data_IF_517544131897
#
_entry.id   IF_517544131897
#
_cell.length_a   1.000
_cell.length_b   1.000
_cell.length_c   1.000
_cell.angle_alpha   90.00
_cell.angle_beta   90.00
_cell.angle_gamma   90.00
#
_symmetry.space_group_name_H-M   'P 1'
#
loop_
_entity.id
_entity.type
_entity.pdbx_description
1 polymer ?
#
# COMPACT_ATOMS: atom_id res chain seq x y z
N UNK A 1 7.46 15.45 4.02
CA UNK A 1 6.17 15.16 3.42
C UNK A 1 6.25 14.13 2.29
N UNK A 2 4.60 13.56 2.60
CA UNK A 2 4.27 12.97 1.22
C UNK A 2 3.29 13.39 0.67
N UNK A 3 3.34 13.01 -1.13
CA UNK A 3 2.03 14.27 -1.89
C UNK A 3 1.55 12.67 -2.73
N UNK A 4 0.21 12.33 -2.53
CA UNK A 4 -0.14 11.21 -3.29
C UNK A 4 -1.07 11.75 -4.54
N UNK A 5 -1.29 11.26 -5.69
CA UNK A 5 -2.20 11.61 -6.22
C UNK A 5 -2.60 10.42 -7.00
N UNK A 6 -4.10 10.11 -7.27
CA UNK A 6 -4.68 9.35 -7.51
C UNK A 6 -6.00 9.59 -8.32
N UNK A 7 -6.08 9.02 -9.91
CA UNK A 7 -6.90 9.31 -10.98
C UNK A 7 -7.42 7.87 -11.82
N UNK A 8 -8.93 8.04 -11.46
CA UNK A 8 -9.91 6.94 -12.05
C UNK A 8 -9.17 5.20 -11.74
N UNK A 9 -9.33 5.24 -10.13
CA UNK A 9 -8.98 3.87 -9.21
C UNK A 9 -10.29 3.68 -8.90
N UNK A 10 -10.52 2.53 -8.85
CA UNK A 10 -11.73 2.29 -8.02
C UNK A 10 -13.15 3.31 -8.39
N UNK A 11 -13.61 4.23 -6.86
CA UNK A 11 -14.70 4.99 -6.85
C UNK A 11 -13.71 6.36 -6.99
N UNK A 12 -12.83 6.88 -6.95
CA UNK A 12 -11.69 7.86 -6.85
C UNK A 12 -12.07 8.21 -8.10
N UNK A 13 -12.31 9.33 -8.47
CA UNK A 13 -11.79 9.86 -9.87
C UNK A 13 -10.30 10.72 -10.02
N UNK A 14 -10.59 11.58 -9.28
CA UNK A 14 -9.51 12.46 -9.02
C UNK A 14 -9.21 12.97 -7.57
N UNK A 15 -8.18 12.32 -6.96
CA UNK A 15 -7.71 12.73 -5.74
C UNK A 15 -5.97 13.31 -5.82
N UNK A 16 -5.82 14.53 -4.99
CA UNK A 16 -4.62 15.16 -5.17
C UNK A 16 -4.32 15.39 -3.14
N UNK A 17 -3.67 14.91 -2.51
CA UNK A 17 -3.03 15.17 -1.27
C UNK A 17 -1.97 15.03 -0.83
N UNK A 18 -1.65 16.07 0.52
CA UNK A 18 -0.40 15.67 0.96
C UNK A 18 -0.90 15.00 2.11
N UNK A 19 0.14 13.96 2.02
CA UNK A 19 0.26 12.87 3.65
C UNK A 19 0.89 13.43 5.18
N UNK A 20 0.35 13.83 5.75
CA UNK A 20 0.60 14.13 7.13
C UNK A 20 1.60 13.09 8.14
N UNK A 21 1.31 13.11 9.40
CA UNK A 21 2.27 12.10 10.06
C UNK A 21 0.78 11.60 10.48
N UNK A 22 -0.31 12.18 11.03
CA UNK A 22 -1.23 11.48 11.11
C UNK A 22 -2.89 12.27 10.30
N UNK A 23 -3.60 11.31 9.33
CA UNK A 23 -4.41 11.66 8.28
C UNK A 23 -5.52 11.28 8.90
N UNK A 24 -6.67 11.85 9.15
CA UNK A 24 -8.03 11.69 9.53
C UNK A 24 -8.77 11.77 7.63
N UNK A 25 -9.50 10.59 7.09
CA UNK A 25 -10.56 10.47 6.28
C UNK A 25 -12.08 10.34 6.38
N UNK A 26 -12.45 11.01 6.03
CA UNK A 26 -13.91 11.47 6.01
C UNK A 26 -14.73 11.38 5.14
N UNK A 27 -16.49 10.73 5.34
CA UNK A 27 -17.00 11.21 4.14
C UNK A 27 -17.92 9.88 3.98
N UNK A 28 -18.77 9.96 3.10
CA UNK A 28 -20.13 8.90 3.09
C UNK A 28 -20.19 7.10 2.89
N UNK A 29 -20.54 6.56 3.49
CA UNK A 29 -20.09 4.95 2.93
C UNK A 29 -20.06 5.05 1.40
N UNK A 30 -19.29 4.08 0.92
CA UNK A 30 -18.91 4.16 -0.50
C UNK A 30 -17.56 5.13 -1.38
N UNK A 31 -17.32 6.03 -0.51
CA UNK A 31 -16.26 7.15 -1.21
C UNK A 31 -15.40 6.95 -1.73
N UNK A 32 -14.72 5.81 -1.37
CA UNK A 32 -13.33 5.75 -2.20
C UNK A 32 -12.36 5.80 -0.38
N UNK A 33 -12.83 6.37 0.49
CA UNK A 33 -11.94 6.50 1.82
C UNK A 33 -10.68 5.30 1.96
N UNK A 34 -11.51 3.88 2.12
CA UNK A 34 -10.60 2.77 2.35
C UNK A 34 -9.50 2.53 1.24
N UNK A 35 -10.30 3.29 -0.29
CA UNK A 35 -9.44 3.10 -1.34
C UNK A 35 -8.35 3.86 -0.97
N UNK A 36 -8.32 4.68 -0.93
CA UNK A 36 -7.37 6.31 -0.61
C UNK A 36 -6.54 5.92 0.61
N UNK A 37 -6.67 5.31 1.42
CA UNK A 37 -5.89 4.32 2.52
C UNK A 37 -4.64 3.16 1.87
N UNK A 38 -5.97 2.49 0.76
CA UNK A 38 -4.72 1.05 0.49
C UNK A 38 -3.92 1.74 -0.51
N UNK A 39 -3.91 2.50 -1.43
CA UNK A 39 -3.21 3.09 -2.12
C UNK A 39 -1.77 3.67 -1.03
N UNK A 40 -2.30 4.77 -0.63
CA UNK A 40 -1.32 5.13 0.58
C UNK A 40 0.01 4.07 0.96
N UNK A 41 -0.74 3.35 1.98
CA UNK A 41 -0.37 2.21 2.45
C UNK A 41 0.93 1.53 1.35
N UNK A 42 0.18 0.98 0.20
CA UNK A 42 1.18 0.70 -0.90
C UNK A 42 1.85 1.45 -1.51
N UNK A 43 1.34 2.40 -1.54
CA UNK A 43 2.91 3.27 -2.04
C UNK A 43 4.10 3.37 -1.16
N UNK A 44 3.48 3.70 -0.09
CA UNK A 44 4.65 3.59 1.47
C UNK A 44 5.44 2.33 1.18
N UNK A 45 4.77 1.04 1.20
CA UNK A 45 5.27 -0.13 0.87
C UNK A 45 6.14 -0.17 -0.88
N UNK A 46 5.91 0.04 -1.40
CA UNK A 46 6.77 -0.14 -2.71
C UNK A 46 7.95 1.04 -2.91
N UNK A 47 8.20 2.34 -1.87
CA UNK A 47 8.97 3.17 -1.76
C UNK A 47 9.91 2.47 -0.68
N UNK A 48 9.47 1.59 0.22
CA UNK A 48 10.26 1.21 0.89
C UNK A 48 11.05 -0.05 -0.02
N UNK A 49 10.55 -1.15 -0.64
CA UNK A 49 10.79 -2.39 -1.52
C UNK A 49 12.15 -1.59 -2.60
N UNK A 50 12.23 -0.43 -3.31
CA UNK A 50 12.41 0.00 -3.96
C UNK A 50 13.75 0.51 -3.00
N UNK A 51 13.67 1.36 -1.80
CA UNK A 51 14.87 1.37 -1.30
C UNK A 51 15.82 0.69 -0.57
N UNK A 52 15.24 -0.60 -0.27
CA UNK A 52 16.06 -1.61 -0.20
C UNK A 52 16.72 -2.47 -0.77
N UNK A 53 15.92 -2.39 -1.87
CA UNK A 53 16.25 -3.34 -3.57
C UNK A 53 17.84 -2.41 -4.18
N UNK A 54 17.23 -1.15 -3.69
CA UNK A 54 18.00 -0.28 -4.64
C UNK A 54 17.34 0.11 -6.01
N UNK A 55 16.39 -0.49 -6.48
CA UNK A 55 15.99 -1.12 -7.85
C UNK A 55 14.52 -0.85 -7.98
N UNK A 56 13.63 -0.40 -8.91
CA UNK A 56 12.67 -0.24 -9.58
C UNK A 56 11.75 -1.84 -10.49
N UNK A 57 12.74 -2.33 -10.71
CA UNK A 57 12.68 -3.75 -11.97
C UNK A 57 11.62 -4.11 -11.46
N UNK A 58 10.96 -4.65 -10.50
CA UNK A 58 9.58 -5.52 -10.42
C UNK A 58 8.80 -4.64 -10.35
N UNK A 59 8.73 -3.67 -10.42
CA UNK A 59 7.30 -2.26 -11.43
C UNK A 59 7.92 -2.05 -12.17
N UNK A 60 8.46 -2.03 -13.14
CA UNK A 60 8.79 -1.49 -14.14
C UNK A 60 8.11 -2.89 -15.26
N UNK A 61 7.58 -3.61 -14.87
CA UNK A 61 7.28 -4.78 -16.14
C UNK A 61 6.13 -4.31 -16.45
N UNK A 62 5.46 -3.79 -17.43
CA UNK A 62 4.04 -3.69 -17.90
C UNK A 62 3.11 -3.49 -16.76
N UNK A 63 2.35 -4.40 -16.34
CA UNK A 63 1.19 -3.99 -15.17
C UNK A 63 1.40 -4.80 -14.22
N UNK A 64 2.82 -5.39 -13.80
CA UNK A 64 3.11 -5.47 -12.03
C UNK A 64 2.86 -4.77 -11.26
N UNK A 65 3.13 -3.56 -11.32
CA UNK A 65 2.60 -2.43 -10.52
C UNK A 65 1.07 -2.51 -9.83
N UNK A 66 0.11 -2.82 -10.78
CA UNK A 66 -1.06 -2.41 -10.16
C UNK A 66 -1.65 -3.95 -10.21
N UNK A 67 -1.01 -4.82 -10.94
CA UNK A 67 -1.16 -6.66 -10.53
C UNK A 67 -0.53 -6.54 -8.95
N UNK A 68 -0.04 -6.47 -8.68
CA UNK A 68 1.01 -6.33 -7.08
C UNK A 68 -0.11 -5.77 -6.03
N UNK A 69 -0.12 -5.37 -6.29
CA UNK A 69 -1.59 -3.89 -5.35
C UNK A 69 -2.97 -4.95 -5.39
N UNK A 70 -3.37 -4.94 -6.46
CA UNK A 70 -4.80 -6.10 -7.04
C UNK A 70 -4.87 -7.26 -6.00
N UNK A 71 -3.28 -7.76 -6.24
CA UNK A 71 -3.73 -9.45 -5.47
C UNK A 71 -3.20 -9.02 -3.58
N UNK A 72 -2.56 -8.23 -3.61
CA UNK A 72 -2.41 -8.25 -2.44
C UNK A 72 -3.57 -7.32 -1.63
N UNK A 73 -3.95 -6.42 -2.26
CA UNK A 73 -5.87 -5.60 -1.38
C UNK A 73 -6.65 -5.94 -1.94
N UNK A 74 -6.94 -7.46 -2.67
CA UNK A 74 -7.84 -7.26 -3.55
C UNK A 74 -9.09 -6.42 -3.85
N UNK A 75 -8.34 -5.38 -4.86
CA UNK A 75 -8.96 -4.64 -5.38
C UNK A 75 -9.34 -5.14 -6.78
N UNK A 76 -9.73 -6.06 -7.20
CA UNK A 76 -9.97 -6.61 -8.50
C UNK A 76 -10.97 -5.83 -9.36
N UNK A 77 -11.13 -5.04 -10.11
CA UNK A 77 -11.81 -4.30 -10.77
C UNK A 77 -11.95 -2.56 -10.63
N UNK A 78 -10.89 -2.54 -10.00
CA UNK A 78 -10.65 -0.67 -9.68
C UNK A 78 -9.54 -0.43 -10.88
N UNK A 79 -9.17 -0.69 -11.46
CA UNK A 79 -8.54 -1.09 -12.66
C UNK A 79 -9.32 0.06 -13.78
N UNK A 80 -8.66 1.24 -14.36
CA UNK A 80 -9.16 1.59 -15.61
C UNK A 80 -8.75 1.85 -16.41
N UNK A 81 -8.84 1.88 -17.82
CA UNK A 81 -7.74 2.47 -18.64
C UNK A 81 -6.50 3.40 -18.35
N UNK A 82 -7.69 4.16 -18.16
CA UNK A 82 -6.75 5.83 -17.63
C UNK A 82 -6.25 5.80 -16.49
N UNK A 83 -6.13 4.46 -15.84
CA UNK A 83 -5.57 4.51 -14.18
C UNK A 83 -4.26 5.26 -14.22
N UNK A 84 -4.26 6.29 -13.02
CA UNK A 84 -3.12 6.61 -12.56
C UNK A 84 -2.89 6.86 -11.36
N UNK A 85 -1.73 6.53 -10.85
CA UNK A 85 -1.06 6.28 -9.55
C UNK A 85 0.23 7.55 -9.18
N UNK A 86 0.04 8.51 -8.77
CA UNK A 86 1.85 9.20 -8.33
C UNK A 86 1.95 9.28 -6.90
N UNK A 87 2.89 8.94 -6.62
CA UNK A 87 3.54 8.76 -4.95
C UNK A 87 4.69 9.78 -4.94
N UNK A 88 4.85 10.61 -4.10
CA UNK A 88 6.53 11.51 -4.09
C UNK A 88 6.44 11.76 -2.85
N UNK A 89 7.81 11.64 -2.09
CA UNK A 89 8.66 12.12 -1.24
C UNK A 89 9.55 13.15 -1.01
N UNK A 90 10.35 13.32 -0.07
CA UNK A 90 11.64 13.80 0.17
C UNK A 90 12.72 12.96 -0.08
N UNK A 91 12.48 11.81 -0.65
CA UNK A 91 13.27 10.25 -1.02
C UNK A 91 13.28 9.83 -2.22
N UNK A 92 12.44 10.15 -2.80
CA UNK A 92 12.08 9.67 -4.17
C UNK A 92 10.83 9.86 -4.55
N UNK A 93 10.18 10.28 -6.07
CA UNK A 93 8.93 10.18 -6.64
C UNK A 93 8.92 8.67 -7.74
N UNK A 94 7.81 8.50 -7.33
CA UNK A 94 7.35 7.61 -8.88
C UNK A 94 6.05 7.57 -9.18
N UNK A 95 5.73 7.24 -10.42
CA UNK A 95 4.39 7.66 -10.91
C UNK A 95 3.94 6.10 -11.90
N UNK A 96 3.01 5.77 -11.87
CA UNK A 96 2.33 4.21 -12.88
C UNK A 96 1.46 5.04 -13.33
N UNK A 97 1.31 4.69 -14.84
CA UNK A 97 0.55 5.58 -15.98
C UNK A 97 -0.15 3.85 -16.62
N UNK A 98 -1.30 3.81 -16.41
CA UNK A 98 -1.96 2.63 -17.29
C UNK A 98 -2.01 2.46 -18.50
N UNK A 99 -2.33 3.46 -18.90
CA UNK A 99 -2.65 3.36 -20.62
C UNK A 99 -1.15 3.45 -20.63
N UNK A 100 -0.25 4.22 -20.31
CA UNK A 100 1.31 3.23 -21.15
C UNK A 100 1.88 1.90 -20.71
N UNK A 101 0.85 1.09 -19.57
CA UNK A 101 1.89 0.25 -18.42
C UNK A 101 2.83 0.62 -18.26
N UNK A 102 3.36 2.10 -18.30
CA UNK A 102 4.38 2.93 -17.37
C UNK A 102 4.96 2.97 -15.32
N UNK A 103 6.07 2.55 -15.14
CA UNK A 103 5.99 2.71 -13.97
C UNK A 103 7.57 3.50 -14.48
N UNK A 104 7.57 4.70 -13.44
CA UNK A 104 8.38 5.62 -13.81
C UNK A 104 8.87 6.06 -12.29
N UNK A 105 10.29 6.05 -12.17
CA UNK A 105 11.08 6.51 -10.29
C UNK A 105 11.91 7.27 -10.85
N UNK A 106 12.12 7.71 -9.40
CA UNK A 106 13.58 9.08 -9.58
C UNK A 106 13.69 9.36 -8.34
N UNK A 107 15.07 8.94 -7.91
CA UNK A 107 15.35 9.35 -6.45
C UNK A 107 15.83 10.76 -6.68
N UNK A 108 15.26 11.51 -5.78
CA UNK A 108 15.63 12.51 -4.95
C UNK A 108 17.17 12.62 -3.81
N UNK A 109 17.57 13.78 -4.27
CA UNK A 109 18.72 14.19 -3.21
C UNK A 109 19.11 13.49 -1.82
N UNK A 110 18.20 13.48 -1.29
CA UNK A 110 17.82 13.08 -0.05
C UNK A 110 17.77 11.55 0.53
N UNK A 111 17.87 11.00 -0.98
CA UNK A 111 17.86 9.58 -0.25
C UNK A 111 18.59 8.66 0.35
N UNK A 112 19.60 9.30 1.21
CA UNK A 112 20.69 8.77 1.37
C UNK A 112 19.94 8.66 3.41
N UNK A 113 19.02 9.52 3.68
CA UNK A 113 18.26 9.75 4.50
C UNK A 113 17.46 8.91 5.00
N UNK A 114 17.05 8.37 3.97
CA UNK A 114 15.65 7.24 3.84
C UNK A 114 15.36 6.81 5.11
N UNK A 115 15.01 6.79 6.27
CA UNK A 115 14.55 5.60 7.40
C UNK A 115 13.65 4.91 7.07
N UNK A 116 13.69 3.26 6.80
CA UNK A 116 13.26 2.40 6.24
C UNK A 116 11.58 2.45 7.71
N UNK A 117 10.14 3.25 7.29
CA UNK A 117 9.58 2.63 8.13
C UNK A 117 8.78 0.96 8.37
N UNK A 118 8.15 0.79 9.19
CA UNK A 118 7.42 -0.31 9.62
C UNK A 118 6.04 0.31 8.66
N UNK A 119 5.44 -1.09 7.56
CA UNK A 119 4.47 -0.64 6.93
C UNK A 119 3.35 -1.44 7.39
N UNK A 120 2.09 -1.03 8.11
CA UNK A 120 1.28 -2.35 8.29
C UNK A 120 -0.11 -2.00 7.77
N UNK A 121 -0.92 -2.29 6.93
CA UNK A 121 -2.33 -2.27 6.60
C UNK A 121 -3.09 -2.99 7.87
N UNK A 122 -4.16 -2.14 8.54
CA UNK A 122 -5.26 -2.71 9.35
C UNK A 122 -6.36 -2.76 9.02
N UNK A 123 -6.74 -4.19 8.57
CA UNK A 123 -8.01 -4.04 7.39
C UNK A 123 -9.04 -4.13 8.62
N UNK A 124 -10.17 -3.59 7.95
CA UNK A 124 -11.65 -3.42 8.48
C UNK A 124 -11.51 -4.82 9.20
N UNK A 125 -11.52 -5.89 8.62
CA UNK A 125 -11.97 -7.61 8.89
C UNK A 125 -10.55 -7.64 10.36
N UNK A 126 -10.22 -7.15 10.74
CA UNK A 126 -9.08 -7.31 11.97
C UNK A 126 -10.00 -8.28 13.13
N UNK A 127 -11.05 -8.10 13.22
CA UNK A 127 -11.92 -8.96 14.47
C UNK A 127 -11.45 -10.21 13.59
N UNK A 128 -11.72 -10.50 12.47
CA UNK A 128 -11.75 -12.21 12.67
C UNK A 128 -10.75 -12.77 12.77
N UNK A 129 -9.10 -12.07 12.60
CA UNK A 129 -8.11 -12.47 13.42
C UNK A 129 -8.16 -13.41 14.70
N UNK A 130 -8.82 -12.64 15.39
CA UNK A 130 -9.03 -13.54 17.20
C UNK A 130 -9.93 -14.39 16.81
N UNK A 131 -10.96 -14.31 15.93
CA UNK A 131 -12.13 -15.59 15.52
C UNK A 131 -11.92 -17.00 15.13
N UNK A 132 -10.51 -17.31 15.00
CA UNK A 132 -10.54 -17.88 13.26
C UNK A 132 -9.08 -19.09 14.07
N UNK A 133 -9.48 -19.57 14.77
CA UNK A 133 -8.52 -20.70 15.54
C UNK A 133 -7.46 -21.30 14.48
N UNK A 134 -7.56 -21.73 13.24
CA UNK A 134 -6.59 -22.50 12.59
C UNK A 134 -6.38 -21.68 10.81
N UNK A 135 -5.72 -20.72 11.24
CA UNK A 135 -5.37 -19.54 10.15
C UNK A 135 -4.55 -20.73 9.08
N UNK A 136 -3.45 -21.21 9.70
CA UNK A 136 -2.75 -22.16 8.87
C UNK A 136 -3.22 -23.48 7.49
N UNK A 137 -4.86 -23.55 7.98
CA UNK A 137 -5.35 -24.08 7.03
C UNK A 137 -6.27 -23.59 5.86
N UNK A 138 -5.83 -22.32 5.84
CA UNK A 138 -6.60 -21.29 4.94
C UNK A 138 -5.13 -21.09 3.83
N UNK A 139 -5.40 -21.75 2.26
CA UNK A 139 -4.78 -21.41 1.28
C UNK A 139 -5.49 -20.14 0.68
N UNK A 140 -4.17 -19.11 1.45
CA UNK A 140 -4.03 -17.62 1.24
C UNK A 140 -2.95 -17.16 0.44
N UNK A 141 -2.40 -17.11 -1.08
CA UNK A 141 -1.27 -16.31 -1.66
C UNK A 141 -1.60 -15.05 -0.95
N UNK A 142 -0.47 -14.62 -0.44
CA UNK A 142 0.09 -13.44 -0.26
C UNK A 142 -1.55 -12.03 0.18
N UNK A 143 -2.12 -12.36 1.49
CA UNK A 143 -2.70 -11.43 1.78
C UNK A 143 -3.01 -10.31 2.95
N UNK A 144 -3.49 -9.08 2.73
CA UNK A 144 -3.24 -8.52 3.71
C UNK A 144 -4.02 -8.64 5.64
N UNK A 145 -4.91 -9.31 5.27
CA UNK A 145 -5.10 -9.89 6.76
C UNK A 145 -3.99 -10.95 6.96
N UNK A 146 -3.49 -11.90 6.43
CA UNK A 146 -2.05 -12.63 6.91
C UNK A 146 -1.38 -11.83 7.54
N UNK A 147 -0.63 -10.90 6.79
CA UNK A 147 0.11 -9.92 7.44
C UNK A 147 0.04 -9.12 8.43
N UNK A 148 -1.43 -8.88 8.77
CA UNK A 148 -1.99 -8.05 9.89
C UNK A 148 -1.74 -9.22 10.86
N UNK A 149 -1.97 -10.64 10.57
CA UNK A 149 -1.78 -11.98 11.64
C UNK A 149 -0.74 -11.76 12.03
N UNK A 150 -0.25 -12.12 11.43
CA UNK A 150 1.66 -12.40 11.57
C UNK A 150 2.51 -11.12 12.52
N UNK A 151 1.92 -9.54 12.28
CA UNK A 151 1.79 -8.63 13.38
C UNK A 151 1.33 -8.84 13.97
N UNK A 152 0.01 -9.30 14.01
CA UNK A 152 -0.54 -9.00 15.80
C UNK A 152 0.04 -10.41 16.62
N UNK A 153 0.26 -11.65 16.03
CA UNK A 153 0.63 -12.69 17.01
C UNK A 153 2.06 -12.03 17.29
N UNK A 154 3.29 -12.28 16.46
CA UNK A 154 4.37 -11.44 17.30
C UNK A 154 4.21 -10.27 18.06
N UNK A 155 2.88 -9.01 18.15
CA UNK A 155 2.92 -8.48 18.87
C UNK A 155 2.65 -9.33 20.48
N UNK A 156 1.61 -10.31 20.16
CA UNK A 156 1.22 -10.98 21.84
C UNK A 156 2.50 -11.69 21.91
N UNK A 157 3.45 -12.40 21.28
CA UNK A 157 4.58 -13.13 21.77
C UNK A 157 5.60 -11.69 23.16
N UNK A 158 5.65 -10.48 22.75
CA UNK A 158 6.55 -9.43 22.97
C UNK A 158 5.52 -9.27 24.57
N UNK A 159 4.10 -8.95 24.10
CA UNK A 159 3.02 -8.66 25.47
C UNK A 159 3.27 -10.09 26.98
N UNK A 160 3.45 -11.50 26.16
CA UNK A 160 3.79 -12.37 27.40
C UNK A 160 4.99 -12.34 28.01
N UNK A 161 5.87 -12.43 26.84
CA UNK A 161 7.68 -12.43 27.29
C UNK A 161 8.13 -11.34 28.71
N UNK A 162 7.30 -10.26 28.68
CA UNK A 162 7.28 -9.17 29.27
C UNK A 162 6.26 -9.42 31.14
N UNK A 163 5.92 -10.69 30.92
CA UNK A 163 5.18 -10.89 32.15
C UNK A 163 5.73 -12.28 32.50
#
# INVERSE_FOLDING_TARGET
MKHLTIRNFGPLKDVDIDLGRINLIIGLQGSGKSCVMITACYCTWVEKRISLRQSAKEFEQGTSFLDTMTAYYRTKGYVHEDTYIGYETEFMEFSYDHSMKSFIHKWKSLRWRYKRPKVSYVPAERNMVSLVANWNRLETNYDNILDFKEDWDTARKYVKSEK
#
